data_IF_205899490273
#
_entry.id   IF_205899490273
#
_cell.length_a   1.000
_cell.length_b   1.000
_cell.length_c   1.000
_cell.angle_alpha   90.00
_cell.angle_beta   90.00
_cell.angle_gamma   90.00
#
_symmetry.space_group_name_H-M   'P 1'
#
loop_
_entity.id
_entity.type
_entity.pdbx_description
1 polymer ?
#
# COMPACT_ATOMS: atom_id res chain seq x y z
N UNK A 1 17.16 -10.48 66.54
CA UNK A 1 15.79 -10.55 65.60
C UNK A 1 15.90 -10.09 64.14
N UNK A 2 16.61 -9.53 63.48
CA UNK A 2 16.14 -8.27 62.50
C UNK A 2 14.92 -8.77 61.78
N UNK A 3 14.11 -7.62 61.78
CA UNK A 3 12.30 -7.81 60.47
C UNK A 3 13.18 -7.88 59.12
N UNK A 4 12.48 -8.69 58.45
CA UNK A 4 12.24 -8.58 56.93
C UNK A 4 12.51 -7.64 56.34
N UNK A 5 13.39 -6.81 55.37
CA UNK A 5 12.80 -5.81 55.03
C UNK A 5 11.17 -5.77 54.27
N UNK A 6 10.67 -5.20 53.65
CA UNK A 6 9.11 -5.20 52.96
C UNK A 6 9.49 -5.26 51.38
N UNK A 7 9.30 -6.38 50.64
CA UNK A 7 9.02 -6.28 49.53
C UNK A 7 8.43 -4.83 48.69
N UNK A 8 9.23 -4.99 47.71
CA UNK A 8 9.17 -3.54 47.05
C UNK A 8 7.70 -3.91 46.00
N UNK A 9 7.14 -2.66 46.20
CA UNK A 9 6.24 -2.37 45.08
C UNK A 9 5.82 -3.29 43.76
N UNK A 10 4.93 -4.34 43.41
CA UNK A 10 4.74 -4.49 42.58
C UNK A 10 4.58 -3.32 41.60
N UNK A 11 5.68 -2.82 40.43
CA UNK A 11 5.68 -2.40 39.56
C UNK A 11 4.55 -2.74 39.04
N UNK A 12 3.71 -2.50 38.50
CA UNK A 12 2.01 -2.07 37.44
C UNK A 12 2.85 -1.56 36.58
N UNK A 13 3.03 -2.14 35.33
CA UNK A 13 3.50 -1.41 34.16
C UNK A 13 2.88 -0.37 33.71
N UNK A 14 2.71 0.74 34.34
CA UNK A 14 1.47 1.71 34.40
C UNK A 14 2.10 2.83 32.85
N UNK A 15 1.51 1.74 31.23
CA UNK A 15 1.39 2.19 30.24
C UNK A 15 0.46 3.00 30.22
N UNK A 16 0.01 4.56 30.82
CA UNK A 16 -0.53 5.11 30.20
C UNK A 16 -0.78 5.75 28.79
N UNK A 17 -1.63 5.08 28.06
CA UNK A 17 -1.90 5.72 26.57
C UNK A 17 -3.04 6.64 26.73
N UNK A 18 -2.22 8.03 25.88
CA UNK A 18 -3.31 9.17 25.75
C UNK A 18 -4.30 9.00 24.97
N UNK A 19 -5.54 9.59 24.94
CA UNK A 19 -6.68 9.64 24.79
C UNK A 19 -6.24 9.61 23.04
N UNK A 20 -7.03 9.14 22.20
CA UNK A 20 -6.83 9.07 20.59
C UNK A 20 -5.37 8.23 19.71
N UNK A 21 -4.77 7.81 21.03
CA UNK A 21 -3.25 7.36 20.49
C UNK A 21 -3.25 5.76 19.80
N UNK A 22 -4.13 5.18 20.37
CA UNK A 22 -4.75 3.71 19.88
C UNK A 22 -5.34 3.97 18.36
N UNK A 23 -6.54 4.85 18.11
CA UNK A 23 -7.25 4.94 16.98
C UNK A 23 -5.62 5.61 15.65
N UNK A 24 -5.21 6.54 16.34
CA UNK A 24 -3.91 7.16 15.78
C UNK A 24 -3.05 5.83 14.89
N UNK A 25 -2.37 5.28 16.07
CA UNK A 25 -1.62 4.53 15.48
C UNK A 25 -1.91 3.01 14.53
N UNK A 26 -3.09 2.59 15.09
CA UNK A 26 -3.87 1.57 13.92
C UNK A 26 -4.11 2.42 12.70
N UNK A 27 -4.48 3.78 12.62
CA UNK A 27 -4.72 4.30 10.96
C UNK A 27 -3.44 4.40 10.24
N UNK A 28 -2.05 4.58 11.00
CA UNK A 28 -1.03 4.99 10.58
C UNK A 28 -0.56 3.39 10.40
N UNK A 29 -0.60 2.09 11.08
CA UNK A 29 -0.27 0.57 10.57
C UNK A 29 -0.76 0.10 9.64
N UNK A 30 -2.28 0.44 9.72
CA UNK A 30 -2.60 -0.22 8.25
C UNK A 30 -2.55 0.68 6.71
N UNK A 31 -2.20 1.71 7.16
CA UNK A 31 -1.29 3.10 6.07
C UNK A 31 -0.07 2.44 5.72
N UNK A 32 0.33 2.10 6.37
CA UNK A 32 1.92 1.49 5.87
C UNK A 32 1.85 0.25 5.31
N UNK A 33 1.16 -0.58 6.04
CA UNK A 33 1.13 -2.15 5.95
C UNK A 33 0.53 -2.30 4.72
N UNK A 34 -0.56 -1.30 4.37
CA UNK A 34 -1.28 -1.82 3.01
C UNK A 34 -0.35 -0.75 1.98
N UNK A 35 0.59 -0.42 2.57
CA UNK A 35 1.40 0.17 1.25
C UNK A 35 2.64 -0.43 0.98
N UNK A 36 3.28 -1.31 1.33
CA UNK A 36 4.60 -2.46 1.51
C UNK A 36 3.42 -4.10 0.73
N UNK A 37 2.20 -3.78 1.27
CA UNK A 37 1.22 -4.83 0.39
C UNK A 37 1.03 -4.36 -0.89
N UNK A 38 0.30 -3.42 -1.19
CA UNK A 38 0.98 -2.66 -2.33
C UNK A 38 1.97 -3.10 -3.32
N UNK A 39 3.38 -2.74 -2.57
CA UNK A 39 4.38 -2.90 -3.62
C UNK A 39 4.79 -4.01 -3.32
N UNK A 40 4.55 -4.84 -2.27
CA UNK A 40 4.74 -6.64 -3.10
C UNK A 40 4.08 -7.23 -3.87
N UNK A 41 2.94 -7.06 -4.10
CA UNK A 41 1.48 -7.42 -4.83
C UNK A 41 2.55 -7.37 -6.34
N UNK A 42 2.42 -5.72 -6.59
CA UNK A 42 3.25 -5.46 -8.07
C UNK A 42 4.73 -5.75 -8.37
N UNK A 43 5.22 -6.07 -7.12
CA UNK A 43 6.74 -7.22 -7.27
C UNK A 43 6.33 -8.62 -8.03
N UNK A 44 5.45 -8.96 -6.97
CA UNK A 44 5.38 -10.52 -7.35
C UNK A 44 4.34 -10.26 -9.07
N UNK A 45 3.56 -9.78 -9.23
CA UNK A 45 2.78 -9.98 -10.89
C UNK A 45 3.56 -9.61 -11.63
N UNK A 46 4.87 -8.52 -11.13
CA UNK A 46 6.00 -8.17 -12.26
C UNK A 46 6.87 -9.75 -12.45
N UNK A 47 6.97 -10.47 -11.58
CA UNK A 47 7.72 -11.79 -11.48
C UNK A 47 6.75 -12.57 -12.47
N UNK A 48 5.16 -12.68 -11.79
CA UNK A 48 4.20 -14.01 -12.62
C UNK A 48 4.08 -13.65 -13.91
N UNK A 49 4.29 -12.13 -14.35
CA UNK A 49 3.74 -11.96 -15.85
C UNK A 49 4.64 -12.49 -17.18
N UNK A 50 4.01 -13.85 -17.74
CA UNK A 50 4.75 -14.13 -18.96
C UNK A 50 3.53 -14.66 -19.71
N UNK A 51 4.17 -15.45 -20.96
CA UNK A 51 3.18 -15.54 -22.19
C UNK A 51 2.59 -16.92 -21.88
N UNK A 52 1.96 -17.65 -22.05
CA UNK A 52 1.09 -19.00 -21.72
C UNK A 52 0.86 -18.97 -20.33
N UNK A 53 0.83 -18.77 -19.52
CA UNK A 53 1.17 -19.41 -17.99
C UNK A 53 0.38 -20.51 -17.63
N UNK A 54 1.31 -21.12 -16.67
CA UNK A 54 0.35 -22.28 -16.44
C UNK A 54 -0.94 -22.21 -15.46
N UNK A 55 -1.79 -22.89 -14.80
CA UNK A 55 -3.12 -22.46 -14.79
C UNK A 55 -2.85 -21.96 -13.53
N UNK A 56 -1.89 -22.80 -12.56
CA UNK A 56 -1.65 -22.12 -10.87
C UNK A 56 -1.11 -21.04 -11.08
N UNK A 57 -0.30 -20.40 -11.82
CA UNK A 57 0.16 -19.09 -12.34
C UNK A 57 -0.53 -18.10 -12.70
N UNK A 58 -1.46 -18.42 -13.52
CA UNK A 58 -2.60 -17.62 -13.43
C UNK A 58 -3.61 -17.17 -12.97
N UNK A 59 -3.87 -18.36 -11.88
CA UNK A 59 -4.84 -17.89 -10.64
C UNK A 59 -3.96 -17.30 -9.75
N UNK A 60 -2.70 -17.34 -9.51
CA UNK A 60 -1.70 -16.89 -8.34
C UNK A 60 -1.83 -15.21 -8.67
N UNK A 61 -1.60 -14.90 -10.32
CA UNK A 61 -2.07 -13.34 -10.87
C UNK A 61 -2.82 -13.14 -10.19
N UNK A 62 -4.21 -13.49 -10.57
CA UNK A 62 -5.92 -12.65 -10.11
C UNK A 62 -5.72 -12.34 -8.92
N UNK A 63 -5.42 -13.51 -7.90
CA UNK A 63 -5.56 -13.54 -6.67
C UNK A 63 -4.47 -12.24 -5.84
N UNK A 64 -2.95 -12.14 -6.91
CA UNK A 64 -2.11 -10.84 -6.20
C UNK A 64 -2.92 -9.96 -6.71
N UNK A 65 -3.29 -9.53 -8.01
CA UNK A 65 -4.03 -8.12 -8.18
C UNK A 65 -5.26 -8.02 -7.29
N UNK A 66 -6.47 -9.24 -6.95
CA UNK A 66 -6.89 -9.12 -5.51
C UNK A 66 -6.12 -8.15 -4.46
N UNK A 67 -5.45 -8.97 -4.25
CA UNK A 67 -4.71 -8.40 -3.06
C UNK A 67 -4.10 -7.25 -3.02
N UNK A 68 -3.37 -6.84 -4.30
CA UNK A 68 -3.26 -5.39 -4.34
C UNK A 68 -4.29 -4.18 -4.63
N UNK A 69 -5.49 -4.69 -5.23
CA UNK A 69 -6.70 -3.41 -5.26
C UNK A 69 -7.17 -3.36 -3.96
N UNK A 70 -7.48 -4.27 -2.94
CA UNK A 70 -7.77 -4.17 -1.77
C UNK A 70 -6.84 -3.27 -0.25
N UNK A 71 -5.28 -3.69 -0.75
CA UNK A 71 -4.51 -2.99 -0.37
C UNK A 71 -4.03 -1.27 -0.27
N UNK A 72 -4.54 -1.21 -1.79
CA UNK A 72 -4.88 0.41 -2.67
C UNK A 72 -5.69 0.74 -2.02
N UNK A 73 -6.78 1.04 -1.91
CA UNK A 73 -7.91 0.92 -1.08
C UNK A 73 -7.99 1.34 0.34
N UNK A 74 -7.44 0.27 0.71
CA UNK A 74 -6.61 0.53 2.13
C UNK A 74 -5.94 1.85 1.99
N UNK A 75 -5.13 2.05 1.14
CA UNK A 75 -3.44 3.11 1.77
C UNK A 75 -4.67 4.33 1.09
N UNK A 76 -5.35 4.03 0.28
CA UNK A 76 -6.29 5.30 0.24
C UNK A 76 -7.31 6.45 1.20
N UNK A 77 -8.27 4.89 1.73
CA UNK A 77 -8.78 5.53 3.00
C UNK A 77 -8.37 5.71 4.34
N UNK A 78 -7.27 4.98 4.38
CA UNK A 78 -6.38 5.24 5.55
C UNK A 78 -5.68 6.63 5.62
N UNK A 79 -5.44 6.91 4.12
CA UNK A 79 -4.29 8.01 3.89
C UNK A 79 -5.64 9.35 4.00
N UNK A 80 -6.92 9.50 3.76
CA UNK A 80 -8.04 10.45 3.81
C UNK A 80 -8.04 10.51 5.30
N UNK A 81 -8.31 9.82 6.13
CA UNK A 81 -7.99 9.36 7.58
C UNK A 81 -7.05 10.17 8.44
N UNK A 82 -5.52 10.20 8.22
CA UNK A 82 -4.61 10.89 8.33
C UNK A 82 -4.72 12.00 7.77
N UNK A 83 -5.28 12.67 6.89
CA UNK A 83 -4.84 14.29 6.50
C UNK A 83 -5.99 14.97 7.52
N UNK A 84 -6.59 14.04 7.78
CA UNK A 84 -8.74 14.82 7.82
C UNK A 84 -8.73 14.64 9.86
N UNK A 85 -7.52 13.71 10.32
CA UNK A 85 -7.65 13.59 11.76
C UNK A 85 -6.79 12.67 12.70
N UNK A 86 -5.80 12.06 11.88
CA UNK A 86 -4.77 11.74 12.77
C UNK A 86 -3.37 11.81 12.27
N UNK A 87 -3.17 13.14 11.74
CA UNK A 87 -1.88 13.30 11.09
C UNK A 87 -1.57 14.78 11.72
N UNK A 88 -0.38 15.63 10.88
CA UNK A 88 -0.24 17.18 11.46
C UNK A 88 -1.20 17.78 11.07
N UNK A 89 -2.52 17.78 11.18
CA UNK A 89 -3.29 19.04 10.82
C UNK A 89 -3.82 18.90 9.20
N UNK A 90 -4.88 19.45 8.72
CA UNK A 90 -4.99 19.19 7.17
C UNK A 90 -4.70 19.84 6.36
N UNK A 91 -4.34 21.31 7.05
CA UNK A 91 -3.29 22.46 6.43
C UNK A 91 -1.99 22.43 6.17
N UNK A 92 -1.30 21.62 7.18
CA UNK A 92 -0.30 20.84 6.62
C UNK A 92 0.09 20.28 5.59
N UNK A 93 -1.18 19.00 4.97
CA UNK A 93 -0.82 18.72 4.15
C UNK A 93 -1.50 19.14 2.35
N UNK A 94 -2.31 20.03 2.44
CA UNK A 94 -3.26 20.90 1.23
C UNK A 94 -2.65 21.61 0.91
N UNK A 95 -1.74 22.59 1.77
CA UNK A 95 -0.51 23.65 1.61
C UNK A 95 0.86 23.15 0.76
N UNK A 96 0.90 21.88 1.57
CA UNK A 96 2.08 21.28 0.58
C UNK A 96 2.10 20.96 -0.38
N UNK A 97 2.75 21.36 -1.67
CA UNK A 97 2.78 21.11 -2.96
C UNK A 97 3.44 19.39 -3.13
N UNK A 98 4.53 19.10 -2.09
CA UNK A 98 4.61 17.36 -2.21
C UNK A 98 3.55 16.63 -1.75
N UNK A 99 2.57 17.03 -0.78
CA UNK A 99 1.13 16.46 -1.02
C UNK A 99 0.59 16.36 -1.87
N UNK A 100 0.10 17.00 -3.23
CA UNK A 100 -0.36 17.21 -4.36
C UNK A 100 0.40 16.52 -5.30
N UNK A 101 1.69 16.46 -5.37
CA UNK A 101 2.57 14.98 -6.09
C UNK A 101 2.49 13.86 -5.88
N UNK A 102 2.44 13.33 -4.62
CA UNK A 102 2.49 12.48 -3.96
C UNK A 102 1.10 11.81 -4.18
N UNK A 103 -0.11 12.46 -4.30
CA UNK A 103 -1.24 11.96 -4.49
C UNK A 103 -1.81 12.16 -5.89
N UNK A 104 -1.09 12.65 -6.47
CA UNK A 104 -0.97 12.56 -7.95
C UNK A 104 -0.42 11.69 -8.48
N UNK A 105 0.77 11.20 -8.27
CA UNK A 105 1.28 9.92 -8.29
C UNK A 105 0.34 8.46 -8.19
N UNK A 106 0.17 8.44 -6.60
CA UNK A 106 -0.60 7.36 -6.44
C UNK A 106 -1.72 7.32 -7.27
N UNK A 107 -2.52 8.36 -7.40
CA UNK A 107 -3.74 8.38 -8.64
C UNK A 107 -3.55 7.83 -10.06
N UNK A 108 -2.66 8.34 -10.37
CA UNK A 108 -1.92 8.29 -11.83
C UNK A 108 -0.96 6.27 -11.93
N UNK A 109 -0.83 6.00 -10.79
CA UNK A 109 -0.36 4.53 -10.75
C UNK A 109 -1.77 3.81 -10.41
N UNK A 110 -2.50 3.86 -9.72
CA UNK A 110 -3.52 3.32 -9.42
C UNK A 110 -4.49 3.60 -10.94
N UNK A 111 -4.42 4.43 -11.80
CA UNK A 111 -5.61 4.50 -12.68
C UNK A 111 -4.87 3.71 -13.77
N UNK A 112 -3.04 3.68 -14.15
CA UNK A 112 -3.10 2.74 -14.73
C UNK A 112 -3.12 1.53 -14.76
N UNK A 113 -3.06 0.99 -13.42
CA UNK A 113 -3.16 -0.27 -13.02
C UNK A 113 -4.39 -0.65 -13.45
N UNK A 114 -5.28 0.19 -13.52
CA UNK A 114 -6.72 -0.38 -14.17
C UNK A 114 -6.64 -1.42 -15.64
N UNK A 115 -5.58 -1.16 -16.26
CA UNK A 115 -5.23 -1.96 -17.30
C UNK A 115 -4.66 -3.00 -17.24
N UNK A 116 -3.96 -3.67 -16.40
CA UNK A 116 -3.52 -5.04 -15.59
C UNK A 116 -4.87 -5.85 -15.06
N UNK A 117 -5.76 -5.00 -14.25
CA UNK A 117 -6.36 -5.18 -13.61
C UNK A 117 -7.67 -6.20 -14.08
N UNK A 118 -8.25 -5.03 -15.35
CA UNK A 118 -9.30 -5.66 -16.35
C UNK A 118 -8.46 -6.61 -16.75
N UNK A 119 -7.45 -6.68 -17.27
CA UNK A 119 -6.95 -7.97 -18.16
C UNK A 119 -6.87 -9.30 -17.19
N UNK A 120 -6.44 -8.91 -16.14
CA UNK A 120 -6.12 -10.28 -15.31
C UNK A 120 -7.81 -11.02 -14.77
N UNK A 121 -8.84 -9.69 -14.49
CA UNK A 121 -10.24 -9.88 -14.40
C UNK A 121 -10.84 -10.93 -15.56
N UNK A 122 -10.53 -10.22 -16.90
CA UNK A 122 -10.90 -11.22 -17.46
C UNK A 122 -10.37 -12.47 -17.74
N UNK A 123 -9.14 -12.91 -17.34
CA UNK A 123 -8.79 -14.44 -17.50
C UNK A 123 -9.05 -15.82 -15.85
N UNK A 124 -10.33 -14.99 -15.34
CA UNK A 124 -10.85 -15.49 -14.21
C UNK A 124 -12.20 -16.63 -15.50
N UNK A 125 -12.78 -15.94 -16.79
CA UNK A 125 -13.71 -16.26 -17.23
C UNK A 125 -13.20 -17.95 -18.01
N UNK A 126 -12.27 -18.04 -18.58
CA UNK A 126 -11.09 -19.19 -19.08
C UNK A 126 -11.10 -20.47 -18.01
N UNK A 127 -10.29 -19.42 -16.82
CA UNK A 127 -10.12 -20.65 -15.98
C UNK A 127 -11.38 -21.04 -14.80
N UNK A 128 -12.58 -20.77 -14.73
CA UNK A 128 -13.77 -21.14 -14.68
C UNK A 128 -14.25 -22.12 -15.65
N UNK A 129 -13.82 -22.18 -16.45
CA UNK A 129 -14.09 -23.21 -17.89
C UNK A 129 -13.06 -24.81 -17.77
N UNK A 130 -12.26 -24.29 -16.62
CA UNK A 130 -10.83 -25.51 -17.27
C UNK A 130 -10.49 -25.24 -17.89
N UNK A 131 -10.28 -23.85 -18.75
CA UNK A 131 -9.46 -23.59 -19.99
C UNK A 131 -7.98 -22.54 -19.59
N UNK A 132 -6.88 -22.42 -20.66
CA UNK A 132 -5.89 -21.10 -19.66
C UNK A 132 -6.28 -20.05 -20.94
N UNK A 133 -6.26 -18.83 -20.10
CA UNK A 133 -6.27 -17.51 -20.74
C UNK A 133 -5.17 -17.16 -21.55
N UNK A 134 -5.63 -16.77 -22.91
CA UNK A 134 -4.09 -16.38 -24.13
C UNK A 134 -3.42 -15.39 -23.36
N UNK A 135 -2.61 -15.69 -23.34
CA UNK A 135 -1.27 -14.38 -23.25
C UNK A 135 -0.65 -14.64 -23.83
N UNK A 136 -0.73 -13.99 -25.04
CA UNK A 136 0.73 -13.31 -26.09
C UNK A 136 1.69 -12.94 -25.35
N UNK A 137 3.31 -12.89 -26.30
CA UNK A 137 4.06 -12.47 -25.81
C UNK A 137 4.05 -11.28 -25.64
N UNK A 138 3.71 -10.72 -26.92
CA UNK A 138 3.36 -8.81 -27.21
C UNK A 138 2.56 -8.48 -26.19
N UNK A 139 1.18 -9.43 -25.31
CA UNK A 139 0.53 -8.76 -24.10
C UNK A 139 1.39 -8.47 -22.73
N UNK A 140 2.19 -10.07 -22.61
CA UNK A 140 3.25 -10.15 -21.43
C UNK A 140 4.15 -8.72 -21.48
N UNK A 141 4.74 -8.43 -22.68
CA UNK A 141 5.79 -7.26 -22.81
C UNK A 141 5.38 -5.95 -22.60
N UNK A 142 3.61 -5.83 -22.72
CA UNK A 142 3.00 -4.65 -22.59
C UNK A 142 2.69 -4.53 -20.92
N UNK A 143 2.20 -5.36 -20.70
CA UNK A 143 2.38 -5.52 -18.95
C UNK A 143 3.47 -5.96 -17.89
N UNK A 144 4.42 -6.02 -18.64
CA UNK A 144 5.95 -5.77 -18.01
C UNK A 144 6.40 -4.37 -18.06
N UNK A 145 6.43 -3.65 -18.96
CA UNK A 145 6.30 -2.23 -18.83
C UNK A 145 5.18 -1.43 -18.26
N UNK A 146 3.99 -1.86 -17.78
CA UNK A 146 3.04 -0.99 -17.26
C UNK A 146 3.44 -1.32 -15.86
N UNK A 147 3.76 -2.89 -15.57
CA UNK A 147 4.27 -3.17 -13.72
C UNK A 147 5.43 -2.59 -13.39
N UNK A 148 6.46 -2.05 -14.26
CA UNK A 148 7.86 -1.59 -14.22
C UNK A 148 7.26 0.02 -13.43
N UNK A 149 6.16 0.92 -14.39
CA UNK A 149 6.43 2.27 -14.27
C UNK A 149 5.53 2.13 -13.28
N UNK A 150 4.21 1.35 -12.78
CA UNK A 150 3.81 1.35 -11.34
C UNK A 150 4.78 1.57 -10.42
N UNK A 151 5.54 0.44 -10.00
CA UNK A 151 7.01 0.34 -9.18
C UNK A 151 7.57 1.35 -9.03
N UNK A 152 7.69 1.93 -10.14
CA UNK A 152 8.98 3.42 -9.89
C UNK A 152 7.26 4.47 -9.36
N UNK A 153 6.71 4.53 -10.09
CA UNK A 153 5.95 5.70 -9.38
C UNK A 153 5.09 5.17 -7.87
N UNK A 154 5.27 4.25 -7.62
CA UNK A 154 5.04 3.39 -5.71
C UNK A 154 6.33 3.75 -5.03
N UNK A 155 7.73 3.31 -5.93
CA UNK A 155 8.87 3.69 -4.86
C UNK A 155 8.74 5.13 -4.38
N UNK A 156 9.08 6.05 -5.93
CA UNK A 156 8.38 7.46 -5.44
C UNK A 156 7.51 8.39 -4.53
N UNK A 157 6.67 7.75 -4.23
CA UNK A 157 5.48 7.77 -3.15
C UNK A 157 6.40 7.87 -1.86
N UNK A 158 6.84 7.41 -1.24
CA UNK A 158 7.49 7.14 0.47
C UNK A 158 8.69 8.39 0.15
N UNK A 159 9.24 8.72 -0.81
CA UNK A 159 10.37 10.05 -0.67
C UNK A 159 9.83 11.40 -0.43
N UNK A 160 8.48 11.22 -1.44
CA UNK A 160 7.83 12.53 -1.61
C UNK A 160 7.20 12.93 -0.20
N UNK A 161 6.62 11.50 0.51
CA UNK A 161 5.89 11.76 1.64
C UNK A 161 7.28 11.81 3.27
N UNK A 162 8.53 11.84 2.44
CA UNK A 162 9.55 11.42 3.62
C UNK A 162 10.29 12.74 3.80
N UNK A 163 10.16 13.53 2.50
CA UNK A 163 10.77 15.01 2.23
C UNK A 163 9.45 15.91 2.78
N UNK A 164 8.33 16.02 2.47
CA UNK A 164 6.68 16.92 2.95
C UNK A 164 6.97 16.92 4.19
N UNK A 165 7.26 15.64 4.98
CA UNK A 165 7.31 15.48 6.30
C UNK A 165 8.28 15.95 7.34
N UNK A 166 9.38 16.58 6.64
CA UNK A 166 10.20 17.15 7.28
C UNK A 166 9.65 19.25 6.40
N UNK A 167 8.83 19.49 6.36
CA UNK A 167 8.23 20.47 5.88
C UNK A 167 9.24 21.43 4.42
N UNK A 168 9.30 19.73 3.89
CA UNK A 168 10.24 20.64 2.48
C UNK A 168 8.59 21.09 1.48
N UNK A 169 8.95 22.46 0.77
CA UNK A 169 8.09 22.70 0.21
C UNK A 169 6.67 23.69 0.44
N UNK A 170 6.97 24.33 2.33
CA UNK A 170 6.46 25.03 2.71
C UNK A 170 7.34 26.25 2.71
N UNK A 171 6.55 27.38 3.06
CA UNK A 171 7.34 28.64 3.57
C UNK A 171 8.10 28.02 5.06
N UNK A 172 9.15 29.14 4.87
CA UNK A 172 9.98 28.16 6.46
C UNK A 172 9.52 29.61 7.33
#
# INVERSE_FOLDING_TARGET
MAPFPALPHLISLGFVFPTGVLPSAVVAYVHYLSFMVCFGALVLERRLIKADPARGEAILMVITDVVYGIAALAVLLSGILRVLHYGQGSDFYTENPLFWWKVGVYLAVGTLSLYPTITYILWAIPLRKGELPAVSEALASRLRWVLNIELVGFATIPLLASLMARGVGLPG
#
